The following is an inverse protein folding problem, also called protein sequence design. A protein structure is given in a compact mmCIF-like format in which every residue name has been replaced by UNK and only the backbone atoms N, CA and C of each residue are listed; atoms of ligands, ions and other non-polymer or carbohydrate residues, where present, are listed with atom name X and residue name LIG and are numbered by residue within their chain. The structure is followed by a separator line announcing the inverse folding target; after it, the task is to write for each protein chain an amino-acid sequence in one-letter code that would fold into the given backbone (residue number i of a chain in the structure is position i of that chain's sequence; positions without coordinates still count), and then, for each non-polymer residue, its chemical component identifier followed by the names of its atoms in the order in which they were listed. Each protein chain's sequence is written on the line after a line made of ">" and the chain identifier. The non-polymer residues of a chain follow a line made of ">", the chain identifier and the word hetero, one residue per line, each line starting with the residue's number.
data_IF_195218210311
#
_entry.id   IF_195218210311
#
_cell.length_a   1.000
_cell.length_b   1.000
_cell.length_c   1.000
_cell.angle_alpha   90.00
_cell.angle_beta   90.00
_cell.angle_gamma   90.00
#
_symmetry.space_group_name_H-M   'P 1'
#
loop_
_entity.id
_entity.type
_entity.pdbx_description
1 polymer ?
#
# COMPACT_ATOMS: atom_id res chain seq x y z
N UNK A 1 36.29 11.15 23.18
CA UNK A 1 35.69 11.92 21.69
C UNK A 1 34.67 10.65 22.20
N UNK A 2 33.09 10.92 22.24
CA UNK A 2 31.81 9.70 22.61
C UNK A 2 31.75 10.48 20.83
N UNK A 3 31.81 8.90 20.48
CA UNK A 3 31.64 8.44 19.20
C UNK A 3 30.32 7.82 19.06
N UNK A 4 29.11 8.45 19.50
CA UNK A 4 28.09 8.28 19.28
C UNK A 4 27.50 8.44 17.82
N UNK A 5 26.82 7.63 17.51
CA UNK A 5 26.34 7.64 15.59
C UNK A 5 25.34 8.72 15.74
N UNK A 6 24.52 9.00 16.75
CA UNK A 6 23.26 9.84 16.76
C UNK A 6 23.59 11.11 17.81
N UNK A 7 24.84 11.41 17.81
CA UNK A 7 24.98 12.46 19.14
C UNK A 7 24.66 12.29 20.52
N UNK A 8 24.02 13.75 21.08
CA UNK A 8 23.23 13.61 22.44
C UNK A 8 21.73 13.29 22.19
N UNK A 9 21.18 12.85 23.27
CA UNK A 9 19.71 12.52 23.16
C UNK A 9 18.70 13.44 23.39
N UNK A 10 17.46 13.89 23.12
CA UNK A 10 17.12 15.02 23.45
C UNK A 10 16.99 15.50 24.68
N UNK A 11 16.80 14.75 25.84
CA UNK A 11 16.71 14.25 26.85
C UNK A 11 18.12 14.85 27.63
N UNK A 12 19.28 14.62 27.08
CA UNK A 12 20.67 15.05 27.48
C UNK A 12 20.74 16.88 27.25
N UNK A 13 20.44 16.96 26.03
CA UNK A 13 20.09 18.10 25.84
C UNK A 13 18.65 19.55 26.59
N UNK A 14 18.31 18.56 27.30
CA UNK A 14 17.16 19.85 28.26
C UNK A 14 17.98 20.37 29.36
N UNK A 15 17.24 21.66 29.49
CA UNK A 15 18.06 22.62 30.27
C UNK A 15 16.49 23.25 30.64
N UNK A 16 16.60 23.35 32.27
CA UNK A 16 15.41 24.25 32.76
C UNK A 16 14.75 25.07 33.00
N UNK A 17 13.64 25.16 32.77
CA UNK A 17 13.06 26.53 32.47
C UNK A 17 13.10 27.19 30.70
N UNK A 18 13.57 25.96 29.63
CA UNK A 18 13.35 25.90 28.36
C UNK A 18 11.97 25.49 27.84
N UNK A 19 11.37 26.33 27.05
CA UNK A 19 10.17 25.72 26.12
C UNK A 19 10.18 26.52 24.64
N UNK A 20 9.91 25.26 23.99
CA UNK A 20 9.61 25.21 22.56
C UNK A 20 8.89 25.25 21.69
N UNK A 21 7.64 25.71 22.49
CA UNK A 21 6.67 26.58 21.86
C UNK A 21 5.39 26.97 22.82
N UNK A 22 4.54 27.93 21.86
CA UNK A 22 3.03 28.66 22.78
C UNK A 22 2.16 27.95 22.32
N UNK A 23 1.60 27.30 23.57
CA UNK A 23 0.25 27.13 22.65
C UNK A 23 -0.71 28.06 23.00
N UNK A 24 -2.07 28.16 22.24
CA UNK A 24 -2.95 29.02 21.95
C UNK A 24 -3.53 29.09 23.57
N UNK A 25 -4.68 30.12 23.92
CA UNK A 25 -5.55 29.64 25.25
C UNK A 25 -6.41 28.62 25.37
N UNK A 26 -6.93 27.98 26.33
CA UNK A 26 -7.63 26.90 26.72
C UNK A 26 -8.69 27.62 26.12
N UNK A 27 -9.56 27.12 25.40
CA UNK A 27 -10.62 27.76 25.32
C UNK A 27 -12.48 26.65 25.70
N UNK A 28 -11.64 25.53 26.20
CA UNK A 28 -12.86 24.26 26.38
C UNK A 28 -12.66 24.24 28.28
N UNK A 29 -12.36 25.29 28.99
CA UNK A 29 -12.26 25.14 30.25
C UNK A 29 -11.04 23.97 30.88
N UNK A 30 -11.05 23.66 31.93
CA UNK A 30 -10.26 22.49 32.79
C UNK A 30 -11.39 21.19 33.00
N UNK A 31 -10.28 20.23 32.76
CA UNK A 31 -10.91 18.87 33.25
C UNK A 31 -10.05 18.45 34.17
N UNK A 32 -10.78 17.81 35.41
CA UNK A 32 -10.06 17.10 36.48
C UNK A 32 -10.12 15.70 35.91
N UNK A 33 -9.01 15.13 35.70
CA UNK A 33 -9.27 13.69 35.71
C UNK A 33 -9.14 12.95 37.03
N UNK A 34 -10.30 12.22 36.77
CA UNK A 34 -9.95 11.29 38.33
C UNK A 34 -8.93 11.28 39.13
N UNK A 35 -8.43 10.71 40.33
CA UNK A 35 -7.70 10.89 41.30
C UNK A 35 -6.71 9.20 40.61
N UNK A 36 -7.65 8.29 40.19
CA UNK A 36 -6.79 6.88 39.80
C UNK A 36 -6.44 7.11 38.82
N UNK A 37 -6.96 7.72 37.80
CA UNK A 37 -6.14 7.76 36.31
C UNK A 37 -4.96 8.99 36.55
N UNK A 38 -4.82 9.50 37.43
CA UNK A 38 -3.86 10.65 37.47
C UNK A 38 -2.81 9.92 37.20
N UNK A 39 -1.31 10.26 36.87
CA UNK A 39 0.23 9.83 37.36
C UNK A 39 0.54 9.67 38.76
N UNK A 40 0.82 9.25 39.28
CA UNK A 40 1.86 9.63 40.85
C UNK A 40 2.91 10.69 40.63
N UNK A 41 3.40 10.37 39.19
CA UNK A 41 4.65 11.42 39.38
C UNK A 41 4.28 12.52 37.93
N UNK A 42 4.59 13.62 37.51
CA UNK A 42 4.73 14.10 36.25
C UNK A 42 5.47 13.41 35.59
N UNK A 43 5.41 13.22 34.02
CA UNK A 43 5.91 12.73 32.91
C UNK A 43 7.45 13.69 32.95
N UNK A 44 8.80 13.04 33.21
CA UNK A 44 9.72 13.76 32.71
C UNK A 44 10.25 14.03 31.38
N UNK A 45 9.52 15.04 30.80
CA UNK A 45 9.84 15.55 29.48
C UNK A 45 11.43 16.67 29.34
N UNK A 46 11.88 16.32 28.39
CA UNK A 46 13.00 17.47 28.12
C UNK A 46 12.23 18.75 27.89
N UNK A 47 13.04 20.23 28.65
CA UNK A 47 12.59 21.32 28.61
C UNK A 47 13.83 21.66 27.53
N UNK A 48 13.44 22.09 26.37
CA UNK A 48 14.09 22.34 25.29
C UNK A 48 13.55 23.55 24.66
N UNK A 49 14.48 24.72 24.01
CA UNK A 49 14.08 24.99 22.77
C UNK A 49 13.49 24.86 21.40
N UNK A 50 13.15 26.00 20.94
CA UNK A 50 12.61 25.10 19.39
C UNK A 50 14.04 25.13 18.68
N UNK A 51 15.11 25.78 18.78
CA UNK A 51 16.03 25.81 17.64
C UNK A 51 16.46 24.34 18.09
N UNK A 52 16.87 23.64 19.68
CA UNK A 52 17.38 22.59 20.05
C UNK A 52 16.93 21.60 19.33
N UNK A 53 15.50 21.58 19.50
CA UNK A 53 14.41 20.58 19.34
C UNK A 53 14.53 20.52 17.93
N UNK A 54 14.63 21.62 16.97
CA UNK A 54 14.72 21.89 15.32
C UNK A 54 15.60 20.76 14.83
N UNK A 55 17.14 21.34 15.60
CA UNK A 55 18.21 20.79 15.36
C UNK A 55 18.54 19.29 15.55
N UNK A 56 18.00 18.85 16.65
CA UNK A 56 18.31 17.87 17.18
C UNK A 56 17.53 16.26 16.00
N UNK A 57 16.62 16.85 15.85
CA UNK A 57 15.47 16.36 14.77
C UNK A 57 15.91 15.94 13.41
N UNK A 58 16.28 17.26 12.58
CA UNK A 58 17.12 17.74 11.80
C UNK A 58 18.44 16.55 11.61
N UNK A 59 19.13 16.75 12.52
CA UNK A 59 20.56 15.69 12.43
C UNK A 59 20.08 14.21 12.54
N UNK A 60 19.46 13.99 13.33
CA UNK A 60 18.81 12.57 13.63
C UNK A 60 17.98 12.39 11.83
N UNK A 61 17.36 13.17 11.38
CA UNK A 61 16.82 12.95 9.81
C UNK A 61 17.92 12.69 9.01
N UNK A 62 19.51 13.36 9.17
CA UNK A 62 19.90 13.36 8.05
C UNK A 62 20.91 12.08 8.30
N UNK A 63 20.95 11.41 9.24
CA UNK A 63 21.47 10.23 9.61
C UNK A 63 20.40 8.62 8.64
N UNK A 64 19.27 9.21 8.51
CA UNK A 64 18.98 8.32 7.77
C UNK A 64 18.73 8.56 5.58
N UNK A 65 18.36 7.74 5.13
CA UNK A 65 17.83 7.50 3.86
C UNK A 65 16.75 8.12 3.74
N UNK A 66 17.01 9.50 2.66
CA UNK A 66 16.07 9.92 2.15
C UNK A 66 15.81 10.48 1.06
N UNK A 67 14.45 10.31 0.06
CA UNK A 67 14.49 10.01 -1.88
C UNK A 67 14.65 11.60 -1.65
N UNK A 68 14.72 12.19 -1.33
CA UNK A 68 15.26 14.11 -1.88
C UNK A 68 16.78 14.37 -1.44
N UNK A 69 17.39 13.22 -0.53
CA UNK A 69 19.22 13.28 -0.47
C UNK A 69 19.76 12.51 -1.68
N UNK A 70 19.16 11.60 -1.72
CA UNK A 70 19.93 10.24 -2.13
C UNK A 70 19.12 8.88 -3.20
N UNK A 71 19.40 8.30 -3.58
CA UNK A 71 18.86 7.04 -3.91
C UNK A 71 18.26 6.20 -2.88
N UNK A 72 17.05 5.83 -2.81
CA UNK A 72 16.34 5.08 -2.10
C UNK A 72 16.02 3.57 -2.26
N UNK A 73 16.62 2.63 -1.47
CA UNK A 73 17.05 1.59 -1.86
C UNK A 73 15.94 0.59 -1.86
N UNK A 74 14.65 1.14 -1.08
CA UNK A 74 13.63 -0.09 -0.93
C UNK A 74 12.53 0.86 -1.56
N UNK A 75 11.62 -0.11 -2.42
CA UNK A 75 10.95 -0.28 -3.49
C UNK A 75 9.51 -0.75 -3.31
N UNK A 76 8.98 -1.24 -2.02
CA UNK A 76 7.74 -1.59 -1.67
C UNK A 76 6.67 -1.10 -1.54
N UNK A 77 6.93 -0.13 -1.55
CA UNK A 77 6.15 1.26 -1.25
C UNK A 77 5.96 2.75 -1.81
N UNK A 78 5.51 3.93 -2.06
CA UNK A 78 5.68 5.24 -2.48
C UNK A 78 6.92 5.63 -2.08
N UNK A 79 8.15 5.12 -2.31
CA UNK A 79 9.82 5.94 -1.44
C UNK A 79 10.52 6.19 -3.36
N UNK A 80 9.52 6.60 -4.42
CA UNK A 80 10.31 7.18 -5.58
C UNK A 80 10.44 8.68 -5.36
N UNK A 81 11.21 9.27 -6.24
CA UNK A 81 11.50 10.92 -6.04
C UNK A 81 9.98 11.42 -6.55
N UNK A 82 9.25 12.14 -5.63
CA UNK A 82 8.07 12.77 -6.08
C UNK A 82 8.44 14.80 -6.47
N UNK A 83 8.31 15.01 -7.54
CA UNK A 83 8.60 16.30 -7.71
C UNK A 83 8.01 17.36 -7.45
N UNK A 84 8.63 18.15 -6.42
CA UNK A 84 7.93 19.11 -5.94
C UNK A 84 6.71 19.73 -6.24
N UNK A 85 7.24 19.97 -7.71
CA UNK A 85 5.53 20.70 -8.77
C UNK A 85 4.12 20.13 -8.47
N UNK A 86 4.12 18.83 -8.04
CA UNK A 86 3.33 18.15 -7.58
C UNK A 86 2.13 18.02 -6.21
N UNK A 87 3.36 18.61 -5.37
CA UNK A 87 2.53 18.81 -4.37
C UNK A 87 1.89 19.86 -4.19
N UNK A 88 2.81 21.00 -5.16
CA UNK A 88 2.25 22.58 -4.83
C UNK A 88 1.32 22.24 -6.04
N UNK A 89 0.67 21.64 -6.62
CA UNK A 89 -0.61 21.71 -8.08
C UNK A 89 -1.69 20.62 -7.21
N UNK A 90 -1.11 19.68 -6.50
CA UNK A 90 -2.45 19.27 -5.91
C UNK A 90 -2.65 19.89 -4.11
N UNK A 91 -1.89 20.75 -3.63
CA UNK A 91 -2.04 21.89 -2.74
C UNK A 91 -3.51 23.07 -3.13
N UNK A 92 -3.57 23.07 -4.76
CA UNK A 92 -4.29 24.38 -4.83
C UNK A 92 -5.90 24.05 -4.54
N UNK A 93 -6.36 25.21 -3.79
CA UNK A 93 -7.48 25.31 -3.14
C UNK A 93 -8.80 24.67 -4.39
N UNK A 94 -8.51 24.89 -5.19
CA UNK A 94 -9.71 24.10 -6.59
C UNK A 94 -9.01 22.65 -6.39
N UNK A 95 -8.30 22.17 -5.83
CA UNK A 95 -8.36 20.55 -5.79
C UNK A 95 -8.49 20.19 -4.48
N UNK A 96 -8.23 21.18 -3.27
CA UNK A 96 -8.22 20.40 -1.87
C UNK A 96 -9.48 20.98 -1.11
N UNK A 97 -10.27 21.68 -1.79
CA UNK A 97 -11.94 22.05 -1.52
C UNK A 97 -12.77 21.49 -2.06
N UNK A 98 -12.52 20.54 -2.92
CA UNK A 98 -13.31 19.53 -3.61
C UNK A 98 -14.23 18.33 -2.51
N UNK A 99 -15.37 18.31 -2.61
CA UNK A 99 -15.66 17.11 -1.73
C UNK A 99 -16.36 16.17 -2.69
N UNK A 100 -16.13 14.65 -2.20
CA UNK A 100 -16.15 13.73 -3.19
C UNK A 100 -17.41 13.27 -3.13
N UNK A 101 -18.45 13.59 -2.74
CA UNK A 101 -20.12 13.72 -3.13
C UNK A 101 -20.37 15.01 -3.70
N UNK A 102 -19.62 15.61 -4.22
CA UNK A 102 -20.40 17.02 -5.17
C UNK A 102 -20.67 16.74 -6.03
N UNK A 103 -21.48 17.66 -6.41
CA UNK A 103 -22.63 17.33 -7.63
C UNK A 103 -21.10 17.54 -8.74
N UNK A 104 -21.59 16.10 -9.82
CA UNK A 104 -20.80 16.14 -10.68
C UNK A 104 -20.49 16.94 -11.70
N UNK A 105 -21.37 18.02 -12.36
CA UNK A 105 -21.21 19.05 -12.92
C UNK A 105 -20.43 20.48 -12.38
N UNK A 106 -20.14 19.86 -10.63
CA UNK A 106 -19.38 20.92 -10.36
C UNK A 106 -17.48 21.17 -10.50
N UNK A 107 -17.79 19.58 -10.45
CA UNK A 107 -16.10 18.89 -10.47
C UNK A 107 -15.27 18.27 -11.98
N UNK A 108 -16.22 19.00 -12.82
CA UNK A 108 -15.70 18.32 -14.39
C UNK A 108 -14.16 18.77 -14.62
N UNK A 109 -13.33 19.77 -14.59
CA UNK A 109 -12.25 19.78 -14.44
C UNK A 109 -11.59 18.39 -13.40
N UNK A 110 -11.87 18.37 -12.45
CA UNK A 110 -11.55 16.82 -11.49
C UNK A 110 -11.86 15.57 -12.56
N UNK A 111 -12.40 15.44 -12.82
CA UNK A 111 -13.06 14.74 -14.12
C UNK A 111 -12.25 14.26 -15.08
N UNK A 112 -11.72 15.29 -15.81
CA UNK A 112 -11.38 15.45 -17.10
C UNK A 112 -10.22 14.91 -16.84
N UNK A 113 -9.52 15.30 -15.62
CA UNK A 113 -7.98 14.99 -15.16
C UNK A 113 -7.99 13.66 -14.50
N UNK A 114 -8.96 13.12 -14.37
CA UNK A 114 -8.81 11.99 -13.91
C UNK A 114 -9.09 10.77 -15.22
N UNK A 115 -9.85 11.23 -16.05
CA UNK A 115 -10.01 10.40 -17.34
C UNK A 115 -8.73 10.41 -18.20
N UNK A 116 -8.09 11.77 -18.19
CA UNK A 116 -6.44 11.61 -18.94
C UNK A 116 -6.12 10.99 -18.49
N UNK A 117 -5.52 10.50 -17.19
CA UNK A 117 -4.71 9.66 -16.49
C UNK A 117 -5.50 8.16 -16.61
N UNK A 118 -6.29 8.42 -16.82
CA UNK A 118 -7.05 6.44 -17.31
C UNK A 118 -6.22 6.38 -18.61
N UNK A 119 -6.89 7.68 -19.53
CA UNK A 119 -6.50 7.36 -21.20
C UNK A 119 -5.07 6.57 -20.83
N UNK A 120 -4.21 7.74 -20.19
CA UNK A 120 -2.55 7.34 -20.61
C UNK A 120 -2.42 5.92 -19.70
N UNK A 121 -2.90 6.01 -18.83
CA UNK A 121 -2.59 4.39 -18.10
C UNK A 121 -3.21 3.30 -19.07
N UNK A 122 -3.99 3.46 -19.89
CA UNK A 122 -4.53 2.21 -20.53
C UNK A 122 -3.23 2.26 -21.44
N UNK A 123 -3.05 3.24 -21.97
CA UNK A 123 -2.03 3.12 -23.48
C UNK A 123 -1.15 2.32 -22.70
N UNK A 124 -0.40 2.89 -21.61
CA UNK A 124 1.23 2.35 -21.21
C UNK A 124 1.38 0.65 -20.60
N UNK A 125 -0.30 0.41 -19.88
CA UNK A 125 -0.33 -1.12 -19.67
C UNK A 125 -0.51 -1.96 -20.65
N UNK A 126 -2.05 -1.39 -21.78
CA UNK A 126 -2.63 -2.61 -22.37
C UNK A 126 -3.52 -2.79 -21.96
N UNK A 127 -4.13 -2.13 -20.73
CA UNK A 127 -4.97 -2.38 -19.60
C UNK A 127 -7.17 -1.56 -19.87
N UNK A 128 -7.81 -2.30 -20.16
CA UNK A 128 -8.99 -1.63 -20.84
C UNK A 128 -9.86 -0.60 -20.00
N UNK A 129 -9.39 -0.48 -18.70
CA UNK A 129 -9.61 0.75 -17.18
C UNK A 129 -8.85 0.59 -16.13
N UNK A 130 -9.00 1.53 -15.57
CA UNK A 130 -8.65 2.00 -14.09
C UNK A 130 -9.11 2.33 -13.40
N UNK A 131 -8.94 1.80 -11.80
CA UNK A 131 -10.41 2.79 -11.14
C UNK A 131 -9.09 3.54 -9.94
N UNK A 132 -9.20 4.94 -9.26
CA UNK A 132 -8.82 5.54 -8.66
C UNK A 132 -8.98 5.69 -7.06
N UNK A 133 -10.22 4.49 -6.78
CA UNK A 133 -10.78 4.62 -5.41
C UNK A 133 -9.49 3.68 -4.55
N UNK A 134 -8.51 2.80 -4.69
CA UNK A 134 -7.87 2.46 -3.77
C UNK A 134 -6.78 3.74 -3.20
N UNK A 135 -6.55 3.76 -2.01
CA UNK A 135 -5.71 4.36 -1.27
C UNK A 135 -4.23 3.64 -1.37
N UNK A 136 -4.18 2.69 -1.35
CA UNK A 136 -2.36 2.04 -0.98
C UNK A 136 -2.65 0.82 -2.20
N UNK A 137 -1.44 0.07 -2.59
CA UNK A 137 -1.23 -0.93 -3.05
C UNK A 137 -2.06 -2.63 -2.17
N UNK A 138 -2.00 -2.04 -1.28
CA UNK A 138 -2.82 -3.49 -0.57
C UNK A 138 -4.36 -3.08 -0.30
N UNK A 139 -4.84 -1.71 -1.03
CA UNK A 139 -6.07 -1.83 -1.35
C UNK A 139 -6.45 -2.28 -2.71
N UNK A 140 -5.49 -1.91 -3.41
CA UNK A 140 -5.57 -2.37 -4.76
C UNK A 140 -5.20 -3.94 -4.89
N UNK A 141 -5.09 -5.01 -4.18
CA UNK A 141 -4.74 -6.25 -4.16
C UNK A 141 -6.23 -6.63 -3.45
N UNK A 142 -6.52 -6.00 -2.60
CA UNK A 142 -8.19 -6.32 -2.28
C UNK A 142 -9.31 -5.55 -3.22
N UNK A 143 -8.66 -4.71 -3.73
CA UNK A 143 -9.97 -4.21 -4.97
C UNK A 143 -10.38 -5.74 -5.81
N UNK A 144 -8.71 -5.89 -6.56
CA UNK A 144 -8.71 -6.94 -7.40
C UNK A 144 -9.00 -8.43 -6.75
N UNK A 145 -8.99 -9.00 -5.73
CA UNK A 145 -9.57 -10.08 -5.53
C UNK A 145 -11.46 -9.42 -5.28
N UNK A 146 -11.83 -8.92 -4.87
CA UNK A 146 -13.18 -8.11 -4.30
C UNK A 146 -13.50 -8.38 -5.98
N UNK A 147 -13.21 -8.01 -7.04
CA UNK A 147 -13.66 -7.68 -8.18
C UNK A 147 -13.79 -9.34 -9.00
N UNK A 148 -12.48 -10.12 -8.41
CA UNK A 148 -12.13 -11.33 -8.99
C UNK A 148 -13.85 -12.34 -8.25
N UNK A 149 -13.65 -12.20 -7.12
CA UNK A 149 -14.95 -12.90 -6.18
C UNK A 149 -16.23 -12.77 -6.81
N UNK A 150 -16.60 -11.45 -6.94
CA UNK A 150 -17.94 -11.05 -7.61
C UNK A 150 -18.23 -11.58 -9.26
N UNK A 151 -16.83 -11.11 -9.91
CA UNK A 151 -17.18 -11.82 -11.54
C UNK A 151 -17.34 -13.05 -11.12
N UNK A 152 -16.52 -14.22 -10.22
CA UNK A 152 -17.17 -15.42 -10.27
C UNK A 152 -18.58 -15.91 -9.87
N UNK A 153 -19.17 -15.35 -8.42
CA UNK A 153 -20.39 -15.16 -7.90
C UNK A 153 -20.86 -14.55 -9.01
N UNK A 154 -21.20 -13.88 -10.15
CA UNK A 154 -22.31 -13.38 -10.85
C UNK A 154 -22.42 -14.29 -12.43
N UNK A 155 -21.43 -15.43 -11.98
CA UNK A 155 -21.27 -16.14 -13.12
C UNK A 155 -22.09 -18.15 -12.81
N UNK A 156 -22.22 -17.31 -11.09
CA UNK A 156 -22.69 -18.47 -10.69
C UNK A 156 -22.27 -19.55 -10.29
N UNK A 157 -20.36 -19.30 -10.65
CA UNK A 157 -19.43 -19.94 -10.25
C UNK A 157 -19.46 -19.54 -8.31
N UNK A 158 -19.71 -21.01 -7.57
CA UNK A 158 -19.62 -20.38 -6.49
C UNK A 158 -18.48 -21.04 -5.83
N UNK A 159 -18.05 -22.41 -6.71
CA UNK A 159 -17.20 -23.11 -5.98
C UNK A 159 -15.55 -22.53 -6.32
N UNK A 160 -14.69 -21.72 -6.78
CA UNK A 160 -13.97 -20.81 -6.68
C UNK A 160 -13.52 -19.90 -5.58
N UNK A 161 -13.20 -20.63 -4.72
CA UNK A 161 -12.81 -19.55 -3.32
C UNK A 161 -11.27 -19.85 -3.34
N UNK A 162 -10.36 -20.23 -3.73
CA UNK A 162 -9.29 -20.68 -3.26
C UNK A 162 -8.40 -20.12 -4.08
N UNK A 163 -7.66 -18.75 -3.28
CA UNK A 163 -6.24 -18.06 -4.45
C UNK A 163 -5.10 -18.91 -3.74
N UNK A 164 -4.40 -18.73 -5.38
CA UNK A 164 -2.95 -19.41 -4.85
C UNK A 164 -2.02 -18.41 -4.62
N UNK A 165 -1.01 -18.31 -3.71
CA UNK A 165 -0.24 -17.53 -3.02
C UNK A 165 1.27 -18.27 -3.09
N UNK A 166 2.18 -17.35 -3.54
CA UNK A 166 3.67 -17.88 -3.33
C UNK A 166 3.84 -17.86 -2.02
N UNK A 167 4.74 -18.93 -1.24
CA UNK A 167 5.43 -18.60 0.08
C UNK A 167 6.10 -17.55 0.56
N UNK A 168 6.87 -16.88 -0.70
CA UNK A 168 7.69 -16.13 -0.57
C UNK A 168 6.97 -14.39 -1.09
N UNK A 169 5.12 -14.52 -0.83
CA UNK A 169 4.42 -13.45 -1.29
C UNK A 169 4.83 -12.95 0.36
N UNK A 170 4.61 -11.13 -0.36
CA UNK A 170 4.38 -10.42 0.59
C UNK A 170 2.54 -11.03 1.74
N UNK A 171 3.06 -10.55 2.81
CA UNK A 171 2.16 -10.78 3.64
C UNK A 171 0.75 -10.40 3.53
N UNK A 172 0.36 -9.07 2.93
CA UNK A 172 -0.56 -8.51 2.12
C UNK A 172 -1.62 -8.96 1.38
N UNK A 173 -1.06 -10.35 0.78
CA UNK A 173 -1.60 -10.73 -0.34
C UNK A 173 -2.45 -11.99 0.45
N UNK A 174 -1.67 -12.66 1.22
CA UNK A 174 -2.55 -13.77 1.89
C UNK A 174 -3.62 -13.12 2.72
N UNK A 175 -3.70 -11.91 3.34
CA UNK A 175 -4.34 -11.42 4.33
C UNK A 175 -5.36 -10.38 3.54
N UNK A 176 -5.17 -9.88 2.20
CA UNK A 176 -5.90 -9.32 1.00
C UNK A 176 -6.97 -10.52 0.76
N UNK A 177 -6.69 -11.72 0.91
CA UNK A 177 -7.77 -13.10 0.29
C UNK A 177 -8.70 -13.42 1.32
N UNK A 178 -7.88 -13.57 2.99
CA UNK A 178 -8.12 -13.57 4.04
C UNK A 178 -10.13 -12.93 3.99
N UNK A 179 -9.53 -11.32 3.93
CA UNK A 179 -10.45 -10.39 4.17
C UNK A 179 -11.43 -10.81 3.06
N UNK A 180 -11.47 -11.16 1.92
CA UNK A 180 -12.56 -11.57 0.68
C UNK A 180 -13.39 -12.90 1.15
N UNK A 181 -13.01 -13.45 2.25
CA UNK A 181 -13.32 -14.88 2.58
C UNK A 181 -13.48 -16.04 1.27
N UNK A 182 -11.86 -15.49 0.89
CA UNK A 182 -11.00 -16.69 0.17
C UNK A 182 -10.25 -17.72 1.11
N UNK A 183 -9.79 -18.58 0.58
CA UNK A 183 -8.86 -19.72 1.15
C UNK A 183 -7.71 -19.65 0.42
N UNK A 184 -6.79 -19.67 0.93
CA UNK A 184 -5.08 -19.60 0.20
C UNK A 184 -4.51 -20.96 -0.29
N UNK A 185 -4.22 -20.89 -0.84
CA UNK A 185 -3.41 -22.30 -1.81
C UNK A 185 -2.13 -21.84 -1.78
N UNK A 186 -1.18 -22.35 -0.58
CA UNK A 186 0.24 -22.64 -0.98
C UNK A 186 1.18 -22.47 -1.88
N UNK A 187 1.80 -21.99 -2.57
CA UNK A 187 2.77 -22.59 -3.95
C UNK A 187 4.04 -22.29 -3.19
N UNK A 188 4.74 -23.43 -3.44
CA UNK A 188 6.43 -23.32 -3.26
C UNK A 188 7.15 -22.98 -3.79
N UNK A 189 8.60 -22.02 -3.63
CA UNK A 189 9.47 -21.34 -4.14
C UNK A 189 10.70 -22.45 -4.35
N UNK A 190 11.51 -22.31 -5.20
CA UNK A 190 12.23 -22.55 -5.72
C UNK A 190 13.75 -22.18 -4.78
N UNK A 191 14.71 -22.55 -4.93
CA UNK A 191 16.17 -22.06 -4.29
C UNK A 191 16.73 -20.84 -4.83
N UNK A 192 16.37 -20.18 -6.19
CA UNK A 192 16.45 -18.96 -6.72
C UNK A 192 15.50 -18.26 -6.68
N UNK A 193 13.97 -18.07 -6.25
CA UNK A 193 13.28 -17.26 -5.65
C UNK A 193 12.46 -17.65 -6.71
N UNK A 194 12.30 -18.62 -7.70
CA UNK A 194 11.19 -18.53 -8.19
C UNK A 194 10.13 -19.42 -7.79
N UNK A 195 9.03 -19.29 -8.47
CA UNK A 195 7.85 -20.40 -8.42
C UNK A 195 7.88 -21.70 -9.14
N UNK A 196 8.11 -22.84 -7.95
CA UNK A 196 7.92 -24.25 -7.84
C UNK A 196 7.07 -24.55 -9.04
N UNK A 197 7.51 -24.64 -10.61
CA UNK A 197 6.34 -24.87 -11.65
C UNK A 197 5.43 -26.26 -11.39
N UNK A 198 6.10 -27.16 -11.09
CA UNK A 198 5.69 -28.69 -10.58
C UNK A 198 4.95 -28.25 -9.68
N UNK A 199 5.26 -27.91 -8.08
CA UNK A 199 3.89 -27.70 -7.25
C UNK A 199 2.88 -26.99 -7.79
N UNK A 200 2.83 -25.64 -8.69
CA UNK A 200 2.04 -25.37 -9.35
C UNK A 200 1.00 -26.12 -9.99
N UNK A 201 1.38 -26.95 -10.92
CA UNK A 201 0.89 -27.62 -11.92
C UNK A 201 0.03 -28.95 -11.10
N UNK A 202 0.69 -29.46 -9.97
CA UNK A 202 0.00 -30.63 -9.11
C UNK A 202 -0.82 -29.96 -8.51
N UNK A 203 -1.03 -28.20 -7.88
CA UNK A 203 -2.08 -28.28 -7.64
C UNK A 203 -3.39 -27.39 -8.19
N UNK A 204 -2.79 -26.55 -9.34
CA UNK A 204 -4.31 -26.66 -10.60
C UNK A 204 -4.91 -27.79 -10.97
N UNK A 205 -3.94 -29.33 -11.14
CA UNK A 205 -4.06 -30.59 -11.63
C UNK A 205 -5.63 -30.89 -10.39
N UNK A 206 -4.83 -30.92 -8.99
CA UNK A 206 -5.76 -31.42 -7.88
C UNK A 206 -6.77 -30.38 -7.60
N UNK A 207 -6.95 -28.84 -7.87
CA UNK A 207 -8.06 -27.85 -7.41
C UNK A 207 -8.46 -27.02 -7.98
N UNK A 208 -7.67 -27.10 -9.16
CA UNK A 208 -8.06 -25.79 -10.27
C UNK A 208 -10.11 -25.68 -10.48
N UNK A 209 -10.62 -26.52 -10.06
CA UNK A 209 -12.26 -25.75 -10.57
C UNK A 209 -12.52 -25.16 -8.91
N UNK A 210 -11.48 -24.98 -8.14
CA UNK A 210 -11.60 -23.98 -6.84
C UNK A 210 -11.49 -23.01 -6.88
N UNK A 211 -10.10 -23.34 -7.90
CA UNK A 211 -8.81 -21.75 -7.77
C UNK A 211 -9.84 -20.70 -8.31
N UNK A 212 -10.19 -19.69 -7.55
CA UNK A 212 -10.71 -18.41 -8.12
C UNK A 212 -9.58 -17.04 -8.94
N UNK A 213 -8.17 -17.23 -8.03
CA UNK A 213 -7.22 -16.30 -8.54
C UNK A 213 -5.71 -17.15 -8.22
N UNK A 214 -4.66 -16.66 -8.76
CA UNK A 214 -3.69 -16.23 -8.47
C UNK A 214 -2.70 -14.88 -8.11
N UNK A 215 -2.09 -14.86 -7.08
CA UNK A 215 -1.24 -13.60 -6.79
C UNK A 215 0.13 -14.35 -6.63
N UNK A 216 0.40 -12.98 -8.40
CA UNK A 216 2.33 -13.59 -8.06
C UNK A 216 2.91 -12.20 -8.55
N UNK A 217 4.13 -11.99 -8.13
CA UNK A 217 5.05 -10.64 -8.86
C UNK A 217 5.59 -10.79 -9.90
N UNK A 218 5.93 -9.88 -10.46
CA UNK A 218 6.25 -9.53 -12.40
C UNK A 218 7.33 -10.81 -12.40
N UNK A 219 8.17 -11.00 -11.75
CA UNK A 219 9.44 -12.13 -11.57
C UNK A 219 9.27 -13.77 -12.35
N UNK A 220 7.57 -14.08 -11.57
CA UNK A 220 6.43 -15.08 -11.82
C UNK A 220 6.26 -14.83 -13.16
N UNK A 221 6.32 -14.03 -14.20
CA UNK A 221 5.85 -14.10 -15.53
C UNK A 221 6.58 -14.85 -16.10
N UNK A 222 7.52 -15.42 -16.07
CA UNK A 222 8.14 -16.97 -17.28
C UNK A 222 6.73 -18.41 -16.20
N UNK A 223 6.59 -18.13 -15.24
CA UNK A 223 5.65 -19.07 -14.92
C UNK A 223 4.20 -18.96 -15.47
N UNK A 224 4.01 -17.64 -15.10
CA UNK A 224 2.66 -17.19 -15.89
C UNK A 224 2.36 -17.63 -17.51
N UNK A 225 3.62 -17.27 -18.24
CA UNK A 225 3.89 -17.52 -19.63
C UNK A 225 3.31 -19.35 -19.93
N UNK A 226 4.05 -19.83 -18.77
CA UNK A 226 3.86 -20.88 -18.89
C UNK A 226 2.40 -21.77 -18.67
N UNK A 227 1.71 -21.11 -17.79
CA UNK A 227 -0.02 -21.34 -17.42
C UNK A 227 -0.46 -21.03 -18.61
N UNK A 228 0.24 -20.51 -19.22
CA UNK A 228 -1.06 -19.84 -20.75
C UNK A 228 -0.49 -21.30 -21.63
N UNK A 229 0.68 -22.19 -21.74
CA UNK A 229 0.98 -23.13 -21.99
C UNK A 229 -0.06 -24.48 -21.81
N UNK A 230 0.14 -24.52 -20.44
CA UNK A 230 -0.99 -25.63 -20.00
C UNK A 230 -2.42 -25.33 -20.55
N UNK A 231 -2.74 -24.67 -21.31
CA UNK A 231 -4.27 -24.91 -21.63
C UNK A 231 -4.67 -25.93 -22.73
N UNK A 232 -3.77 -26.60 -22.55
CA UNK A 232 -4.30 -28.16 -23.40
C UNK A 232 -4.98 -28.68 -22.27
N UNK A 233 -5.01 -28.81 -20.74
CA UNK A 233 -5.54 -29.39 -20.27
C UNK A 233 -7.19 -29.10 -20.25
N UNK A 234 -8.10 -29.84 -20.23
CA UNK A 234 -9.49 -30.33 -20.86
C UNK A 234 -10.43 -29.70 -19.97
N UNK A 235 -10.36 -28.42 -19.20
CA UNK A 235 -11.52 -27.83 -18.78
C UNK A 235 -11.99 -26.51 -19.80
N UNK A 236 -12.63 -26.77 -20.56
CA UNK A 236 -13.12 -26.09 -21.85
C UNK A 236 -14.35 -25.08 -20.94
N UNK A 237 -13.74 -24.28 -20.16
CA UNK A 237 -14.42 -22.50 -20.67
C UNK A 237 -13.90 -21.12 -19.78
N UNK A 238 -13.47 -21.03 -21.46
CA UNK A 238 -13.56 -19.70 -21.52
C UNK A 238 -12.84 -18.46 -20.41
N UNK A 239 -11.55 -18.55 -20.66
CA UNK A 239 -10.29 -17.29 -20.26
C UNK A 239 -10.38 -16.51 -20.83
N UNK A 240 -11.38 -16.14 -21.33
CA UNK A 240 -11.63 -14.45 -22.49
C UNK A 240 -11.23 -13.56 -21.85
N UNK A 241 -11.05 -12.85 -20.30
CA UNK A 241 -10.44 -12.40 -19.83
C UNK A 241 -8.90 -11.81 -19.85
N UNK A 242 -8.51 -12.58 -20.65
CA UNK A 242 -6.79 -12.41 -21.02
C UNK A 242 -6.05 -11.16 -20.71
N UNK A 243 -6.92 -9.69 -20.84
CA UNK A 243 -6.05 -8.75 -20.91
C UNK A 243 -6.44 -7.84 -19.54
N UNK A 244 -7.42 -8.46 -18.16
CA UNK A 244 -8.07 -7.92 -17.16
C UNK A 244 -7.24 -7.75 -16.29
N UNK A 245 -6.32 -8.79 -16.56
CA UNK A 245 -5.36 -9.67 -15.33
C UNK A 245 -3.86 -9.80 -15.17
N UNK A 246 -3.33 -8.68 -16.35
CA UNK A 246 -2.18 -8.15 -16.49
C UNK A 246 -1.85 -6.58 -15.49
N UNK A 247 -2.82 -6.40 -15.14
CA UNK A 247 -2.52 -5.23 -14.61
C UNK A 247 -2.95 -4.90 -12.98
N UNK A 248 -3.14 -6.16 -12.40
CA UNK A 248 -3.12 -6.38 -11.02
C UNK A 248 -2.21 -6.56 -10.49
N UNK A 249 -0.90 -6.65 -10.56
CA UNK A 249 0.90 -6.42 -10.02
C UNK A 249 1.15 -5.30 -9.84
#
# INVERSE_FOLDING_TARGET
>A
MNNRLYGNLIFELSKEGRKGYSLPKNHFGSYEIPAEMKRAEEAQLPECDELTVVRHYTNLSNNNFGVDTGFYPLGSCTMKYNPKINEEMSALPQFQNLHPEQPVETVRGAQALVTLLEKSLCALTGLAHFTFKPYAGAHGELTGLMTIDNYHRSRGDMARKKVIVPDSAHGTNPASAAVCGLEIVEVKSLANGQVDFEDLQRLVAEQGTEIAAMMTYQHCQQGYRRLQEVRHLPTRHDWHSRRQFEGLC
#
